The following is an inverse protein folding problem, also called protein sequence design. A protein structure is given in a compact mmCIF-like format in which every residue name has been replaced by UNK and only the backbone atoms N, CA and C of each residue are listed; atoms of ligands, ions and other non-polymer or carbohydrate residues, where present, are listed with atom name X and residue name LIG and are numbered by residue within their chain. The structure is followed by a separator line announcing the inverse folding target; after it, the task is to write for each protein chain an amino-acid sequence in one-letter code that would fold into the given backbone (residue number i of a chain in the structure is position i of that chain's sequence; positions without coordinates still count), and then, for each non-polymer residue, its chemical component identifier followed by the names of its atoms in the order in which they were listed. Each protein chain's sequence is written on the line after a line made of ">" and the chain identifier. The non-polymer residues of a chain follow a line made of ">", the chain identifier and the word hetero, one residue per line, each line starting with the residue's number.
data_IF_607887532676
#
_entry.id   IF_607887532676
#
_cell.length_a   1.000
_cell.length_b   1.000
_cell.length_c   1.000
_cell.angle_alpha   90.00
_cell.angle_beta   90.00
_cell.angle_gamma   90.00
#
_symmetry.space_group_name_H-M   'P 1'
#
loop_
_entity.id
_entity.type
_entity.pdbx_description
1 polymer ?
#
# COMPACT_ATOMS: atom_id res chain seq x y z
N UNK A 1 13.27 2.99 2.51
CA UNK A 1 12.32 2.28 1.24
C UNK A 1 11.31 1.30 2.72
N UNK A 2 10.41 0.79 2.14
CA UNK A 2 9.25 0.21 2.69
C UNK A 2 9.61 -0.99 2.95
N UNK A 3 8.70 -1.74 3.75
CA UNK A 3 9.28 -3.54 3.80
C UNK A 3 8.12 -3.54 3.15
N UNK A 4 7.94 -4.82 2.41
CA UNK A 4 7.46 -5.55 1.06
C UNK A 4 6.70 -4.90 0.08
N UNK A 5 7.33 -3.73 -0.23
CA UNK A 5 7.11 -2.78 -1.52
C UNK A 5 8.29 -3.02 -2.18
N UNK A 6 7.99 -3.55 -3.60
CA UNK A 6 8.90 -3.59 -4.73
C UNK A 6 8.52 -2.54 -5.95
N UNK A 7 9.38 -2.32 -6.82
CA UNK A 7 9.21 -0.86 -7.56
C UNK A 7 8.10 -1.46 -8.75
N UNK A 8 7.61 -2.89 -8.92
CA UNK A 8 6.68 -2.59 -9.78
C UNK A 8 5.22 -2.34 -8.93
N UNK A 9 5.07 -2.56 -7.82
CA UNK A 9 4.13 -2.52 -7.09
C UNK A 9 3.79 -1.07 -6.79
N UNK A 10 5.18 -0.10 -6.57
CA UNK A 10 4.74 1.10 -6.55
C UNK A 10 4.81 2.00 -7.31
N UNK A 11 5.07 1.70 -8.74
CA UNK A 11 5.07 2.25 -9.73
C UNK A 11 3.52 2.22 -10.04
N UNK A 12 3.09 1.03 -9.98
CA UNK A 12 1.22 0.90 -10.32
C UNK A 12 0.71 1.62 -9.29
N UNK A 13 0.83 1.53 -8.04
CA UNK A 13 0.26 2.35 -6.65
C UNK A 13 0.01 4.14 -7.32
N UNK A 14 1.50 4.34 -7.79
CA UNK A 14 1.56 5.91 -8.11
C UNK A 14 0.60 6.37 -9.69
N UNK A 15 0.49 5.11 -10.26
CA UNK A 15 -0.15 5.72 -11.46
C UNK A 15 -1.63 5.07 -11.12
N UNK A 16 -2.48 5.04 -9.79
CA UNK A 16 -3.38 4.97 -9.10
C UNK A 16 -3.78 6.12 -8.81
N UNK A 17 -2.55 7.03 -8.39
CA UNK A 17 -2.97 8.16 -7.59
C UNK A 17 -2.21 7.85 -6.28
N UNK A 18 -2.04 6.46 -5.75
CA UNK A 18 -0.99 6.67 -4.11
C UNK A 18 0.09 6.55 -4.51
N UNK A 19 0.86 7.77 -3.92
CA UNK A 19 2.33 8.08 -4.48
C UNK A 19 2.85 8.16 -3.38
N UNK A 20 2.33 8.13 -1.73
CA UNK A 20 3.13 8.12 -0.82
C UNK A 20 2.47 7.40 -0.16
N UNK A 21 3.26 7.17 1.19
CA UNK A 21 3.46 6.70 2.41
C UNK A 21 2.03 6.33 3.15
N UNK A 22 1.40 7.90 3.71
CA UNK A 22 0.14 8.30 3.83
C UNK A 22 -0.78 8.14 3.20
N UNK A 23 -0.94 8.61 1.52
CA UNK A 23 -1.73 8.15 0.91
C UNK A 23 -2.15 6.14 0.29
N UNK A 24 -1.39 5.43 0.79
CA UNK A 24 -1.34 4.10 0.94
C UNK A 24 -2.21 3.79 2.20
N UNK A 25 -1.45 4.67 3.64
CA UNK A 25 -1.59 4.35 4.96
C UNK A 25 -3.40 4.49 5.44
N UNK A 26 -4.08 5.49 4.37
CA UNK A 26 -5.04 6.09 4.18
C UNK A 26 -6.27 5.16 3.81
N UNK A 27 -5.72 4.08 3.05
CA UNK A 27 -6.56 2.69 2.19
C UNK A 27 -7.59 1.69 2.66
N UNK A 28 -8.13 1.16 3.02
CA UNK A 28 -8.58 -0.50 2.76
C UNK A 28 -7.93 -1.50 2.15
N UNK A 29 -7.61 -2.15 3.09
CA UNK A 29 -7.35 -3.69 2.28
C UNK A 29 -7.99 -4.02 1.04
N UNK A 30 -9.73 -3.89 0.95
CA UNK A 30 -10.67 -3.93 -0.09
C UNK A 30 -10.10 -3.09 -1.23
N UNK A 31 -10.30 -1.83 -0.93
CA UNK A 31 -10.05 -0.91 -1.89
C UNK A 31 -8.50 -0.98 -2.67
N UNK A 32 -7.45 -1.33 -1.96
CA UNK A 32 -5.90 -1.73 -2.68
C UNK A 32 -6.20 -2.73 -3.30
N UNK A 33 -7.09 -3.64 -2.70
CA UNK A 33 -7.19 -4.46 -3.34
C UNK A 33 -7.79 -4.90 -5.34
N UNK A 34 -8.85 -3.84 -5.28
CA UNK A 34 -9.15 -3.30 -6.11
C UNK A 34 -8.70 -2.60 -7.50
N UNK A 35 -8.10 -1.50 -6.73
CA UNK A 35 -6.88 -0.77 -7.42
C UNK A 35 -5.84 -1.28 -8.12
N UNK A 36 -5.13 -2.54 -7.24
CA UNK A 36 -4.03 -3.13 -8.10
C UNK A 36 -3.75 -4.93 -8.40
N UNK A 37 -5.00 -5.15 -7.58
CA UNK A 37 -5.17 -6.72 -7.74
C UNK A 37 -3.84 -7.77 -7.06
N UNK A 38 -3.42 -7.21 -6.27
CA UNK A 38 -2.65 -7.54 -5.18
C UNK A 38 -2.74 -8.88 -4.30
N UNK A 39 -2.24 -9.72 -4.16
CA UNK A 39 -2.40 -10.51 -3.08
C UNK A 39 -2.68 -10.27 -1.59
N UNK A 40 -4.11 -10.42 -0.73
CA UNK A 40 -4.80 -10.17 0.15
C UNK A 40 -3.24 -9.99 1.60
N UNK A 41 -2.88 -10.79 1.79
CA UNK A 41 -1.73 -10.91 2.65
C UNK A 41 -0.91 -9.66 2.33
N UNK A 42 -0.39 -9.56 0.77
CA UNK A 42 0.59 -8.40 0.82
C UNK A 42 0.02 -6.93 0.65
N UNK A 43 -1.20 -6.76 0.37
CA UNK A 43 -2.28 -5.81 0.65
C UNK A 43 -2.34 -5.32 2.06
N UNK A 44 -2.91 -6.14 2.88
CA UNK A 44 -2.25 -6.17 4.24
C UNK A 44 -1.51 -5.48 5.07
N UNK A 45 -0.26 -6.17 4.49
CA UNK A 45 1.00 -5.97 5.04
C UNK A 45 1.46 -4.26 4.76
N UNK A 46 1.38 -4.47 3.67
CA UNK A 46 1.64 -2.68 3.25
C UNK A 46 0.88 -2.13 3.73
N UNK A 47 -0.53 -2.10 4.11
CA UNK A 47 -0.95 -0.97 4.74
C UNK A 47 -0.68 -0.62 6.13
N UNK A 48 -0.32 -2.38 7.07
CA UNK A 48 0.14 -1.70 8.05
C UNK A 48 0.98 -1.14 8.23
N UNK A 49 2.04 -2.03 7.44
CA UNK A 49 3.78 -0.90 7.30
C UNK A 49 3.50 0.39 7.02
N UNK A 50 2.48 1.08 5.85
CA UNK A 50 2.30 2.54 5.91
C UNK A 50 1.48 2.78 7.09
N UNK A 51 1.24 2.33 8.09
CA UNK A 51 0.27 2.69 8.99
C UNK A 51 1.28 2.72 10.40
N UNK A 52 2.03 2.55 9.79
CA UNK A 52 3.54 2.04 11.16
C UNK A 52 3.46 3.29 12.36
N UNK A 53 3.90 4.61 11.63
CA UNK A 53 3.52 5.89 12.63
C UNK A 53 2.68 6.18 13.05
N UNK A 54 1.61 5.67 13.11
CA UNK A 54 0.51 5.83 14.01
C UNK A 54 0.35 5.28 15.29
N UNK A 55 1.22 4.32 15.51
CA UNK A 55 1.35 3.38 16.33
C UNK A 55 2.47 4.12 17.57
N UNK A 56 2.75 4.94 17.10
CA UNK A 56 4.10 5.49 17.73
C UNK A 56 3.92 6.19 18.93
#
# INVERSE_FOLDING_TARGET
>A
SMEGMDVDTAKLLASKGVASMEDLAELAVDELLELVKLDEEKAKNLIMAARAPWFV
#
